data_IF_707502005024
#
_entry.id   IF_707502005024
#
_cell.length_a   1.000
_cell.length_b   1.000
_cell.length_c   1.000
_cell.angle_alpha   90.00
_cell.angle_beta   90.00
_cell.angle_gamma   90.00
#
_symmetry.space_group_name_H-M   'P 1'
#
loop_
_entity.id
_entity.type
_entity.pdbx_description
1 polymer ?
#
# COMPACT_ATOMS: atom_id res chain seq x y z
N UNK A 1 -48.05 9.92 52.90
CA UNK A 1 -46.31 8.95 53.00
C UNK A 1 -46.66 8.07 52.70
N UNK A 2 -45.75 7.59 51.01
CA UNK A 2 -44.36 6.78 50.54
C UNK A 2 -44.64 6.71 48.88
N UNK A 3 -44.12 7.85 48.43
CA UNK A 3 -43.05 7.86 47.75
C UNK A 3 -42.87 6.71 46.16
N UNK A 4 -43.36 7.41 45.24
CA UNK A 4 -42.78 6.91 44.28
C UNK A 4 -41.52 5.83 44.45
N UNK A 5 -42.25 5.01 43.49
CA UNK A 5 -40.69 3.75 43.28
C UNK A 5 -39.61 4.51 42.07
N UNK A 6 -38.83 4.47 42.35
CA UNK A 6 -37.33 4.65 41.47
C UNK A 6 -37.73 4.01 40.40
N UNK A 7 -38.26 3.96 39.03
CA UNK A 7 -37.76 3.43 37.92
C UNK A 7 -36.40 2.80 37.60
N UNK A 8 -36.09 2.11 37.65
CA UNK A 8 -34.56 1.72 37.46
C UNK A 8 -34.52 1.98 35.81
N UNK A 9 -33.43 2.73 35.73
CA UNK A 9 -33.33 3.65 34.58
C UNK A 9 -32.38 2.53 33.62
N UNK A 10 -32.43 1.40 32.43
CA UNK A 10 -31.38 -0.19 31.69
C UNK A 10 -30.13 1.09 31.22
N UNK A 11 -29.07 1.04 31.82
CA UNK A 11 -28.14 1.92 31.24
C UNK A 11 -27.96 0.91 30.11
N UNK A 12 -28.41 1.13 28.79
CA UNK A 12 -28.23 0.54 27.96
C UNK A 12 -26.34 0.93 27.41
N UNK A 13 -25.67 0.44 27.45
CA UNK A 13 -24.43 0.62 27.40
C UNK A 13 -24.29 -0.47 26.30
N UNK A 14 -24.99 0.04 24.99
CA UNK A 14 -24.27 -0.20 23.63
C UNK A 14 -23.15 0.47 22.88
N UNK A 15 -21.96 -0.04 23.23
CA UNK A 15 -20.86 0.27 22.83
C UNK A 15 -20.52 -0.08 21.74
N UNK A 16 -21.33 1.00 20.58
CA UNK A 16 -20.85 1.35 19.11
C UNK A 16 -19.69 0.95 18.94
N UNK A 17 -19.24 -0.17 18.61
CA UNK A 17 -18.12 -0.69 17.67
C UNK A 17 -18.28 -0.22 16.35
N UNK A 18 -17.32 1.09 16.32
CA UNK A 18 -17.11 1.34 15.26
C UNK A 18 -15.85 0.45 14.65
N UNK A 19 -16.22 -0.64 13.63
CA UNK A 19 -15.97 -1.91 12.70
C UNK A 19 -15.25 -0.58 11.87
N UNK A 20 -14.18 -0.45 12.57
CA UNK A 20 -13.17 0.69 11.17
C UNK A 20 -13.11 -0.81 10.23
N UNK A 21 -13.86 -1.00 9.32
CA UNK A 21 -13.49 -1.85 7.91
C UNK A 21 -12.73 -0.93 6.96
N UNK A 22 -11.61 -0.64 7.22
CA UNK A 22 -10.71 -0.40 6.22
C UNK A 22 -10.28 -1.35 4.73
N UNK A 23 -11.74 -1.41 4.34
CA UNK A 23 -11.75 -1.59 3.20
C UNK A 23 -11.72 -1.14 1.79
N UNK A 24 -10.33 -1.07 1.96
CA UNK A 24 -9.29 -0.33 0.84
C UNK A 24 -9.18 -1.33 -0.03
N UNK A 25 -10.91 -1.56 -0.57
CA UNK A 25 -11.25 -2.01 -1.98
C UNK A 25 -10.48 -1.03 -3.07
N UNK A 26 -9.09 -0.98 -3.26
CA UNK A 26 -8.97 0.05 -4.55
C UNK A 26 -9.39 -0.67 -5.72
N UNK A 27 -9.88 0.62 -6.53
CA UNK A 27 -10.90 0.52 -7.52
C UNK A 27 -10.06 -0.62 -8.81
N UNK A 28 -10.77 -1.97 -8.79
CA UNK A 28 -9.83 -2.87 -10.31
C UNK A 28 -9.31 -1.95 -11.61
N UNK A 29 -9.97 -0.85 -11.37
CA UNK A 29 -9.85 0.25 -12.48
C UNK A 29 -9.28 1.23 -12.86
N UNK A 30 -8.68 1.52 -11.24
CA UNK A 30 -8.18 2.49 -10.79
C UNK A 30 -6.89 2.77 -11.59
N UNK A 31 -6.57 4.01 -12.33
CA UNK A 31 -5.36 4.72 -12.89
C UNK A 31 -4.13 4.41 -11.97
N UNK A 32 -3.68 3.90 -12.91
CA UNK A 32 -1.69 3.66 -12.15
C UNK A 32 -0.73 4.36 -12.91
N UNK A 33 -0.34 5.42 -12.32
CA UNK A 33 0.37 6.32 -13.05
C UNK A 33 1.54 5.05 -13.62
N UNK A 34 2.22 4.73 -15.04
CA UNK A 34 3.17 3.97 -15.67
C UNK A 34 4.14 5.00 -16.13
N UNK A 35 5.50 4.74 -15.38
CA UNK A 35 6.95 5.22 -15.83
C UNK A 35 8.10 4.48 -16.23
N UNK A 36 7.84 4.69 -18.02
CA UNK A 36 9.22 4.06 -18.46
C UNK A 36 10.69 5.19 -18.25
N UNK A 37 11.71 4.05 -18.43
CA UNK A 37 13.12 4.46 -18.22
C UNK A 37 13.29 4.01 -19.50
N UNK A 38 13.79 5.25 -20.18
CA UNK A 38 14.59 4.46 -21.72
C UNK A 38 15.96 4.89 -21.97
N UNK A 39 17.14 4.57 -22.49
CA UNK A 39 18.58 4.96 -22.92
C UNK A 39 19.17 4.35 -23.32
N UNK A 40 20.49 4.20 -23.97
CA UNK A 40 21.24 3.82 -24.33
C UNK A 40 21.63 2.36 -23.11
N UNK A 41 21.89 1.05 -23.80
CA UNK A 41 22.58 0.12 -23.10
C UNK A 41 23.39 0.71 -21.79
N UNK A 42 23.12 -0.15 -20.61
CA UNK A 42 24.46 0.04 -19.75
C UNK A 42 24.39 1.10 -19.12
N UNK A 43 23.17 2.23 -19.35
CA UNK A 43 22.96 3.66 -18.82
C UNK A 43 22.42 3.31 -17.16
N UNK A 44 22.22 2.29 -16.71
CA UNK A 44 21.80 2.71 -15.14
C UNK A 44 20.54 2.22 -15.24
N UNK A 45 19.72 2.34 -16.16
CA UNK A 45 18.04 2.09 -15.94
C UNK A 45 17.73 0.63 -15.24
N UNK A 46 18.41 -0.12 -14.98
CA UNK A 46 17.62 -1.00 -13.74
C UNK A 46 18.28 -0.66 -12.76
N UNK A 47 19.55 -0.37 -12.35
CA UNK A 47 19.94 -0.09 -11.31
C UNK A 47 19.17 0.94 -10.48
N UNK A 48 18.91 2.27 -11.34
CA UNK A 48 18.03 2.90 -10.98
C UNK A 48 16.36 2.65 -10.54
N UNK A 49 15.85 1.42 -11.07
CA UNK A 49 14.95 0.87 -11.31
C UNK A 49 14.60 0.31 -9.68
N UNK A 50 16.06 -0.98 -8.97
CA UNK A 50 16.19 -1.64 -8.08
C UNK A 50 16.47 -0.87 -7.23
N UNK A 51 17.24 0.54 -6.94
CA UNK A 51 17.29 1.08 -5.65
C UNK A 51 16.52 1.62 -5.44
N UNK A 52 15.99 2.63 -6.00
CA UNK A 52 14.52 3.11 -5.94
C UNK A 52 13.27 2.65 -5.41
N UNK A 53 12.99 1.60 -5.87
CA UNK A 53 11.44 0.72 -6.11
C UNK A 53 11.51 -0.56 -5.18
N UNK A 54 12.82 -1.12 -5.14
CA UNK A 54 13.36 -2.52 -4.51
C UNK A 54 14.37 -2.59 -3.24
N UNK A 55 14.85 -1.51 -3.01
CA UNK A 55 15.24 -1.05 -2.28
C UNK A 55 16.51 -1.80 -2.15
N UNK A 56 17.06 -2.35 -3.35
CA UNK A 56 18.19 -2.55 -3.68
C UNK A 56 19.60 -1.54 -3.19
N UNK A 57 20.83 -2.28 -3.02
CA UNK A 57 22.11 -1.13 -2.17
C UNK A 57 22.38 -0.71 -3.83
N UNK A 58 22.77 0.39 -3.36
CA UNK A 58 23.74 0.97 -4.64
C UNK A 58 25.10 0.16 -5.20
N UNK A 59 25.58 -0.10 -4.11
CA UNK A 59 27.08 -1.42 -4.22
C UNK A 59 26.46 -2.70 -4.78
N UNK A 60 25.43 -2.90 -4.81
CA UNK A 60 25.13 -4.47 -5.29
C UNK A 60 24.42 -4.33 -6.60
N UNK A 61 23.95 -2.55 -6.87
CA UNK A 61 24.19 -2.78 -8.62
C UNK A 61 24.81 -2.81 -9.39
N UNK A 62 26.47 -2.48 -8.83
CA UNK A 62 27.76 -3.17 -10.03
C UNK A 62 27.18 -4.29 -11.03
N UNK A 63 26.89 -5.24 -9.87
CA UNK A 63 27.16 -6.58 -10.13
C UNK A 63 25.90 -7.43 -11.20
N UNK A 64 24.35 -6.18 -11.70
CA UNK A 64 23.17 -5.91 -12.48
C UNK A 64 24.07 -6.69 -13.52
N UNK A 65 23.08 -7.77 -14.14
CA UNK A 65 22.86 -7.98 -15.66
C UNK A 65 22.26 -7.64 -16.26
N UNK A 66 23.00 -7.66 -17.67
CA UNK A 66 22.45 -6.26 -18.67
C UNK A 66 21.06 -7.19 -19.08
N UNK A 67 20.07 -6.62 -18.75
CA UNK A 67 18.62 -6.36 -19.46
C UNK A 67 18.45 -6.24 -20.71
N UNK A 68 17.71 -7.52 -21.51
CA UNK A 68 18.26 -7.76 -22.92
C UNK A 68 17.18 -7.16 -23.46
N UNK A 69 15.81 -7.50 -22.70
CA UNK A 69 14.23 -7.11 -22.51
C UNK A 69 13.76 -5.90 -21.88
N UNK A 70 12.60 -5.34 -22.09
CA UNK A 70 12.12 -4.35 -21.25
C UNK A 70 11.33 -5.63 -20.68
N UNK A 71 11.58 -4.97 -19.36
CA UNK A 71 10.82 -5.68 -18.41
C UNK A 71 9.80 -5.15 -17.04
N UNK A 72 8.94 -5.50 -17.27
CA UNK A 72 7.25 -4.91 -16.39
C UNK A 72 7.36 -6.06 -14.82
N UNK A 73 7.51 -5.11 -13.68
CA UNK A 73 7.35 -5.55 -12.57
C UNK A 73 6.49 -4.69 -11.69
N UNK A 74 5.19 -5.16 -11.74
CA UNK A 74 3.94 -4.93 -11.42
C UNK A 74 4.01 -6.02 -9.92
N UNK A 75 4.18 -5.11 -8.72
CA UNK A 75 3.85 -6.07 -7.85
C UNK A 75 2.24 -5.79 -7.23
N UNK A 76 1.59 -6.68 -6.94
CA UNK A 76 -0.40 -6.72 -6.50
C UNK A 76 -0.18 -5.56 -5.16
#
# INVERSE_FOLDING_TARGET
MSSLLPESNPTHSDSYGYEDSDDDRESESGYRPTIVIMGQKRSGKTSIRKVVFQKMSPNETLFVESTARVTDERKF
#
